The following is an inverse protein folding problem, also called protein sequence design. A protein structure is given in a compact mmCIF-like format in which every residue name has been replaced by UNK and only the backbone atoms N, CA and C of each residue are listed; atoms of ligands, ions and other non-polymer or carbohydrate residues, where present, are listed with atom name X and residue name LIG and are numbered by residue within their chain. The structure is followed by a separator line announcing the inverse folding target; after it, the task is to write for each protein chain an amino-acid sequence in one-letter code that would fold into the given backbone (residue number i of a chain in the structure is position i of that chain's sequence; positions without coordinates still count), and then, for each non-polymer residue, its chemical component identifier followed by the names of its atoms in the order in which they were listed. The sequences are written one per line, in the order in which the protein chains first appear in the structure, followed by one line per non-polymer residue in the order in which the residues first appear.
data_IF_870117751101
#
_entry.id   IF_870117751101
#
_cell.length_a   1.000
_cell.length_b   1.000
_cell.length_c   1.000
_cell.angle_alpha   90.00
_cell.angle_beta   90.00
_cell.angle_gamma   90.00
#
_symmetry.space_group_name_H-M   'P 1'
#
loop_
_entity.id
_entity.type
_entity.pdbx_description
1 polymer ?
#
# COMPACT_ATOMS: atom_id res chain seq x y z
N UNK A 1 -19.41 13.52 -21.75
CA UNK A 1 -18.53 12.97 -21.63
C UNK A 1 -18.55 13.25 -20.32
N UNK A 2 -18.16 13.17 -19.05
CA UNK A 2 -17.38 13.16 -17.57
C UNK A 2 -16.07 13.43 -17.58
N UNK A 3 -15.80 14.35 -17.21
CA UNK A 3 -14.20 15.26 -17.02
C UNK A 3 -13.25 13.49 -16.91
N UNK A 4 -13.63 12.63 -16.33
CA UNK A 4 -13.03 11.25 -15.72
C UNK A 4 -12.44 10.58 -17.16
N UNK A 5 -13.74 10.76 -18.23
CA UNK A 5 -13.55 9.74 -19.30
C UNK A 5 -12.44 10.41 -20.24
N UNK A 6 -12.39 11.70 -20.22
CA UNK A 6 -11.54 12.51 -21.39
C UNK A 6 -9.91 12.20 -20.33
N UNK A 7 -9.83 12.44 -19.44
CA UNK A 7 -8.53 11.74 -18.36
C UNK A 7 -8.13 10.36 -18.98
N UNK A 8 -9.28 9.52 -18.35
CA UNK A 8 -8.68 8.25 -18.84
C UNK A 8 -8.23 8.18 -20.59
N UNK A 9 -8.65 8.20 -21.41
CA UNK A 9 -8.44 8.44 -22.95
C UNK A 9 -7.09 9.47 -23.17
N UNK A 10 -6.81 9.96 -22.41
CA UNK A 10 -5.53 11.40 -22.16
C UNK A 10 -4.73 9.92 -22.08
N UNK A 11 -4.97 9.59 -20.97
CA UNK A 11 -4.25 8.92 -20.04
C UNK A 11 -3.55 7.57 -21.20
N UNK A 12 -4.58 6.62 -21.70
CA UNK A 12 -4.58 5.67 -22.81
C UNK A 12 -3.67 6.11 -23.86
N UNK A 13 -3.87 7.62 -24.80
CA UNK A 13 -3.30 7.72 -26.23
C UNK A 13 -2.18 7.86 -25.45
N UNK A 14 -1.93 8.41 -24.37
CA UNK A 14 -0.22 8.87 -23.95
C UNK A 14 0.72 7.64 -23.76
N UNK A 15 0.07 7.12 -23.51
CA UNK A 15 1.21 5.78 -23.48
C UNK A 15 1.25 4.57 -24.81
N UNK A 16 -0.01 4.90 -25.41
CA UNK A 16 -0.05 4.88 -26.78
C UNK A 16 0.94 5.07 -27.29
N UNK A 17 1.49 6.76 -27.13
CA UNK A 17 2.22 7.17 -28.41
C UNK A 17 3.56 7.11 -27.19
N UNK A 18 3.58 6.81 -25.95
CA UNK A 18 5.22 6.30 -25.83
C UNK A 18 5.56 4.93 -26.47
N UNK A 19 4.14 3.99 -26.14
CA UNK A 19 4.69 2.61 -26.71
C UNK A 19 5.35 2.39 -28.34
N UNK A 20 4.50 4.00 -28.75
CA UNK A 20 4.39 4.12 -30.73
C UNK A 20 6.16 4.10 -30.88
N UNK A 21 6.59 4.80 -29.65
CA UNK A 21 8.06 6.22 -29.73
C UNK A 21 9.28 5.09 -29.57
N UNK A 22 8.87 4.35 -28.57
CA UNK A 22 10.11 3.38 -27.71
C UNK A 22 10.20 2.43 -28.62
N UNK A 23 8.83 1.55 -29.66
CA UNK A 23 8.98 0.12 -30.14
C UNK A 23 8.41 -0.63 -29.10
N UNK A 24 8.21 -2.04 -29.38
CA UNK A 24 7.43 -3.00 -28.95
C UNK A 24 8.50 -3.74 -27.76
N UNK A 25 9.82 -3.78 -28.22
CA UNK A 25 10.89 -4.64 -27.61
C UNK A 25 10.93 -3.33 -26.16
N UNK A 26 11.19 -1.80 -26.48
CA UNK A 26 11.68 -1.23 -25.17
C UNK A 26 10.26 -1.20 -24.21
N UNK A 27 8.86 -1.14 -24.54
CA UNK A 27 8.12 -1.22 -24.11
C UNK A 27 7.32 -2.29 -23.63
N UNK A 28 7.97 -3.78 -23.79
CA UNK A 28 7.75 -5.55 -23.35
C UNK A 28 8.73 -5.48 -22.39
N UNK A 29 10.17 -4.71 -22.25
CA UNK A 29 11.17 -5.18 -21.21
C UNK A 29 10.66 -3.70 -20.45
N UNK A 30 10.46 -2.86 -20.56
CA UNK A 30 9.87 -1.59 -19.79
C UNK A 30 8.64 -2.24 -18.50
N UNK A 31 8.02 -3.18 -19.07
CA UNK A 31 6.48 -3.68 -18.36
C UNK A 31 7.46 -4.78 -17.70
N UNK A 32 8.23 -5.83 -17.88
CA UNK A 32 8.51 -6.72 -17.38
C UNK A 32 9.91 -5.78 -15.88
N UNK A 33 10.57 -4.79 -16.71
CA UNK A 33 11.58 -3.96 -15.80
C UNK A 33 10.55 -3.76 -14.63
N UNK A 34 9.53 -2.75 -14.79
CA UNK A 34 8.45 -2.41 -13.56
C UNK A 34 8.08 -3.16 -12.84
N UNK A 35 7.65 -4.45 -13.41
CA UNK A 35 7.27 -5.87 -12.38
C UNK A 35 8.14 -6.27 -11.71
N UNK A 36 9.27 -6.59 -12.44
CA UNK A 36 10.58 -7.06 -11.95
C UNK A 36 11.34 -6.13 -10.45
N UNK A 37 11.56 -4.68 -10.92
CA UNK A 37 12.09 -3.75 -10.28
C UNK A 37 10.35 -3.57 -8.86
N UNK A 38 9.56 -4.43 -8.78
CA UNK A 38 8.67 -3.49 -7.91
C UNK A 38 8.72 -5.14 -6.97
N UNK A 39 8.88 -6.58 -7.43
CA UNK A 39 9.05 -7.27 -7.36
C UNK A 39 10.00 -7.62 -5.75
N UNK A 40 11.45 -6.86 -6.73
CA UNK A 40 12.82 -7.10 -5.87
C UNK A 40 12.68 -5.93 -4.82
N UNK A 41 11.56 -5.06 -5.07
CA UNK A 41 11.69 -3.88 -3.67
C UNK A 41 10.58 -4.08 -2.62
N UNK A 42 9.71 -4.87 -3.20
CA UNK A 42 9.13 -5.69 -1.89
C UNK A 42 9.57 -6.50 -1.21
N UNK A 43 10.68 -7.33 -1.75
CA UNK A 43 11.51 -8.56 -1.35
C UNK A 43 12.52 -7.48 -0.19
N UNK A 44 12.80 -6.71 -0.67
CA UNK A 44 13.61 -5.93 0.01
C UNK A 44 13.18 -4.64 0.71
N UNK A 45 12.13 -4.70 1.16
CA UNK A 45 11.51 -3.49 1.98
C UNK A 45 11.55 -3.79 3.36
N UNK A 46 11.64 -4.67 4.19
CA UNK A 46 12.07 -5.42 4.73
C UNK A 46 13.24 -4.85 5.77
N UNK A 47 14.49 -5.56 5.28
CA UNK A 47 15.89 -5.40 5.54
C UNK A 47 15.97 -3.59 5.46
N UNK A 48 15.32 -2.90 4.35
CA UNK A 48 15.78 -1.25 3.53
C UNK A 48 15.06 -0.64 5.39
N UNK A 49 13.68 -0.81 5.11
CA UNK A 49 12.39 -0.35 6.19
C UNK A 49 13.92 -0.25 7.76
N UNK A 50 14.04 -1.62 7.94
CA UNK A 50 15.12 -1.52 9.41
C UNK A 50 16.57 -0.41 9.52
N UNK A 51 16.79 -0.60 8.11
CA UNK A 51 18.15 0.51 8.01
C UNK A 51 17.18 1.79 8.42
N UNK A 52 16.59 1.81 7.64
CA UNK A 52 15.89 3.91 6.99
C UNK A 52 15.46 3.81 8.84
N UNK A 53 14.69 3.06 9.14
CA UNK A 53 14.08 3.47 10.58
C UNK A 53 15.33 3.59 12.01
N UNK A 54 16.55 2.70 11.86
CA UNK A 54 17.56 2.58 12.28
C UNK A 54 18.62 4.34 11.98
N UNK A 55 18.55 4.91 10.77
CA UNK A 55 19.04 5.91 10.82
C UNK A 55 17.92 7.60 11.12
N UNK A 56 16.86 6.91 10.78
CA UNK A 56 15.69 8.23 10.74
C UNK A 56 14.73 8.53 11.36
N UNK A 57 14.88 7.28 12.72
CA UNK A 57 14.26 6.99 13.89
C UNK A 57 12.67 7.09 13.46
N UNK A 58 11.98 6.72 11.96
CA UNK A 58 10.91 6.68 11.51
C UNK A 58 9.84 5.77 12.70
N UNK A 59 9.77 4.99 13.02
CA UNK A 59 9.22 4.40 13.96
C UNK A 59 8.98 5.35 15.00
N UNK A 60 10.09 5.62 15.61
CA UNK A 60 9.67 6.37 17.37
C UNK A 60 9.18 8.09 16.56
N UNK A 61 9.68 8.80 15.63
CA UNK A 61 9.23 10.06 15.19
C UNK A 61 7.63 10.39 14.81
N UNK A 62 7.31 9.28 13.70
CA UNK A 62 6.21 9.54 13.02
C UNK A 62 5.21 8.52 14.02
N UNK A 63 5.90 7.08 14.65
CA UNK A 63 4.73 6.43 15.87
C UNK A 63 4.04 7.48 17.05
N UNK A 64 5.23 8.17 17.58
CA UNK A 64 5.07 9.53 18.43
C UNK A 64 3.37 10.25 18.06
N UNK A 65 3.62 10.86 16.84
CA UNK A 65 3.25 11.39 15.99
C UNK A 65 1.31 11.18 15.92
N UNK A 66 1.46 9.45 15.60
CA UNK A 66 0.36 9.23 15.34
C UNK A 66 -0.61 8.89 16.79
N UNK A 67 0.66 8.23 17.64
CA UNK A 67 -0.08 8.00 19.05
C UNK A 67 -0.91 9.16 19.42
N UNK A 68 -0.08 10.00 19.92
CA UNK A 68 -0.46 11.23 20.03
C UNK A 68 -2.03 12.00 19.30
N UNK A 69 -2.08 11.50 18.03
CA UNK A 69 -3.50 11.81 17.30
C UNK A 69 -4.06 10.98 17.66
N UNK A 70 -4.08 9.61 17.73
CA UNK A 70 -5.10 8.71 18.36
C UNK A 70 -5.55 8.41 19.68
N UNK A 71 -5.35 9.57 20.72
CA UNK A 71 -5.15 9.40 22.16
C UNK A 71 -6.98 9.81 22.57
N UNK A 72 -7.69 10.20 21.32
CA UNK A 72 -9.11 10.25 21.79
C UNK A 72 -9.97 8.78 21.27
N UNK A 73 -8.94 7.49 20.74
CA UNK A 73 -9.63 6.25 20.06
C UNK A 73 -9.11 5.29 21.25
N UNK A 74 -8.86 5.56 22.37
CA UNK A 74 -8.75 4.55 23.59
C UNK A 74 -9.63 3.66 23.78
N UNK A 75 -9.17 2.50 23.78
CA UNK A 75 -9.78 1.57 23.96
C UNK A 75 -10.76 1.51 25.26
N UNK A 76 -10.41 2.53 26.18
CA UNK A 76 -10.93 2.26 27.68
C UNK A 76 -11.78 3.89 28.22
N UNK A 77 -12.05 4.65 26.88
CA UNK A 77 -12.92 5.90 27.03
C UNK A 77 -13.81 6.26 27.52
N UNK A 78 -14.57 4.68 27.92
CA UNK A 78 -15.87 4.51 28.79
C UNK A 78 -16.01 4.01 30.04
N UNK A 79 -14.96 3.87 30.45
CA UNK A 79 -14.08 3.74 32.19
C UNK A 79 -13.77 1.94 31.72
N UNK A 80 -12.71 2.07 32.07
CA UNK A 80 -11.95 0.47 32.81
C UNK A 80 -11.14 0.83 33.95
N UNK A 81 -12.02 -0.19 34.83
CA UNK A 81 -11.64 -1.11 36.05
C UNK A 81 -10.38 -1.88 35.81
N UNK A 82 -8.92 -1.14 36.72
CA UNK A 82 -8.23 -1.37 37.06
C UNK A 82 -7.41 -2.94 37.01
N UNK A 83 -7.12 -3.23 35.72
CA UNK A 83 -6.62 -4.98 35.94
C UNK A 83 -5.29 -4.64 36.83
N UNK A 84 -4.66 -5.32 37.81
CA UNK A 84 -4.13 -5.42 38.83
C UNK A 84 -2.37 -6.09 38.27
N UNK A 85 -2.09 -6.99 37.40
CA UNK A 85 -1.65 -7.66 36.56
C UNK A 85 -1.19 -7.60 35.15
N UNK A 86 -0.97 -6.41 34.86
CA UNK A 86 -0.79 -6.17 33.54
C UNK A 86 -2.32 -6.77 32.73
N UNK A 87 -2.33 -6.66 31.31
CA UNK A 87 -3.25 -6.74 30.20
C UNK A 87 -3.04 -7.92 29.19
N UNK A 88 -3.06 -8.73 28.93
CA UNK A 88 -2.96 -9.47 27.60
C UNK A 88 -3.70 -8.74 26.19
N UNK A 89 -2.84 -9.20 25.11
CA UNK A 89 -3.64 -8.76 24.38
C UNK A 89 -4.68 -9.86 23.72
N UNK A 90 -5.44 -10.66 24.24
CA UNK A 90 -6.32 -11.53 24.56
C UNK A 90 -7.49 -10.80 24.84
N UNK A 91 -7.21 -10.56 26.25
CA UNK A 91 -8.28 -9.77 27.16
C UNK A 91 -8.83 -8.31 26.67
N UNK A 92 -7.76 -7.39 26.07
CA UNK A 92 -7.53 -6.55 25.50
C UNK A 92 -8.82 -6.83 24.55
N UNK A 93 -8.52 -7.83 23.70
CA UNK A 93 -9.78 -7.85 22.56
C UNK A 93 -10.53 -8.16 23.47
N UNK A 94 -11.01 -9.09 23.75
CA UNK A 94 -11.93 -9.51 24.71
C UNK A 94 -12.87 -8.30 24.89
N UNK A 95 -12.49 -7.32 25.77
CA UNK A 95 -12.77 -5.98 26.48
C UNK A 95 -13.07 -4.86 25.07
N UNK A 96 -12.43 -4.63 24.34
CA UNK A 96 -13.18 -3.95 22.88
C UNK A 96 -13.88 -4.42 22.12
N UNK A 97 -13.83 -6.17 22.24
CA UNK A 97 -14.65 -6.54 21.26
C UNK A 97 -16.56 -6.52 21.85
N UNK A 98 -16.29 -6.19 23.43
CA UNK A 98 -17.47 -5.76 23.88
C UNK A 98 -18.09 -4.66 24.41
N UNK A 99 -17.27 -3.93 24.13
CA UNK A 99 -17.63 -2.26 24.35
C UNK A 99 -17.06 -1.29 23.53
N UNK A 100 -16.57 -1.44 22.33
CA UNK A 100 -16.31 -0.87 21.38
C UNK A 100 -16.35 -1.62 19.55
N UNK A 101 -17.56 -1.96 19.33
CA UNK A 101 -18.47 -2.56 18.45
C UNK A 101 -17.89 -1.55 16.72
N UNK A 102 -17.61 -2.37 15.80
CA UNK A 102 -17.39 -1.30 14.98
C UNK A 102 -15.74 -1.48 14.24
N UNK A 103 -15.57 0.07 13.63
CA UNK A 103 -13.97 0.13 13.08
C UNK A 103 -12.86 0.49 14.17
N UNK A 104 -13.03 0.41 15.18
CA UNK A 104 -12.06 0.05 16.15
C UNK A 104 -11.51 -1.18 16.74
N UNK A 105 -12.81 -1.85 17.02
CA UNK A 105 -12.70 -3.51 17.09
C UNK A 105 -11.90 -4.15 15.94
N UNK A 106 -12.27 -3.60 14.82
CA UNK A 106 -11.35 -4.30 13.92
C UNK A 106 -9.80 -3.36 13.45
N UNK A 107 -9.68 -2.31 13.99
CA UNK A 107 -8.17 -1.91 13.77
C UNK A 107 -7.75 -2.73 14.90
N UNK A 108 -7.94 -2.30 16.08
CA UNK A 108 -7.21 -3.43 17.43
C UNK A 108 -7.06 -4.64 16.96
N UNK A 109 -8.31 -5.30 16.50
CA UNK A 109 -8.14 -7.02 16.54
C UNK A 109 -6.89 -7.30 15.01
N UNK A 110 -6.26 -6.33 14.55
CA UNK A 110 -5.55 -6.73 13.20
C UNK A 110 -4.01 -6.05 13.48
N UNK A 111 -4.32 -5.17 14.97
CA UNK A 111 -2.80 -4.84 15.09
C UNK A 111 -2.31 -5.39 16.23
N UNK A 112 -3.44 -5.80 17.37
CA UNK A 112 -2.45 -6.26 18.73
C UNK A 112 -2.64 -7.75 18.38
N UNK A 113 -1.60 -8.71 19.04
CA UNK A 113 -1.39 -9.75 18.57
C UNK A 113 -1.57 -10.18 20.26
N UNK A 114 -2.24 -11.14 20.31
CA UNK A 114 -2.49 -12.27 21.58
C UNK A 114 -1.44 -12.60 22.87
N UNK A 115 -0.40 -12.51 22.53
CA UNK A 115 0.74 -12.68 22.83
C UNK A 115 1.45 -11.77 23.40
N UNK A 116 0.90 -10.50 23.16
CA UNK A 116 1.45 -9.07 23.54
C UNK A 116 1.13 -8.65 25.07
N UNK A 117 2.13 -8.26 25.91
CA UNK A 117 1.97 -7.82 27.00
C UNK A 117 1.89 -6.47 28.02
N UNK A 118 0.40 -5.93 28.02
CA UNK A 118 0.64 -4.64 28.41
C UNK A 118 0.95 -4.28 30.38
N UNK A 119 2.22 -4.67 30.48
CA UNK A 119 2.39 -4.55 31.94
C UNK A 119 2.28 -2.98 32.51
N UNK A 120 2.22 -2.70 33.72
CA UNK A 120 2.72 -1.94 34.42
C UNK A 120 3.75 -1.54 34.81
N UNK A 121 4.77 -0.21 34.30
CA UNK A 121 5.48 0.11 34.38
C UNK A 121 5.60 0.38 36.42
N UNK A 122 6.55 0.14 36.84
CA UNK A 122 6.51 0.16 38.66
C UNK A 122 6.38 1.62 39.28
N UNK A 123 6.72 2.73 38.44
CA UNK A 123 6.47 3.83 38.28
C UNK A 123 5.05 4.11 38.17
N UNK A 124 4.00 3.59 37.14
CA UNK A 124 2.46 4.22 37.39
C UNK A 124 1.65 3.42 37.45
N UNK A 125 0.82 3.43 38.46
CA UNK A 125 -0.41 2.28 38.94
C UNK A 125 -1.43 2.47 38.60
N UNK A 126 -1.67 3.78 37.67
CA UNK A 126 -2.99 3.78 36.67
C UNK A 126 -3.27 3.71 35.40
N UNK A 127 -4.61 3.47 35.33
CA UNK A 127 -5.32 3.10 33.80
C UNK A 127 -4.70 3.61 32.97
N UNK A 128 -4.63 5.16 33.15
CA UNK A 128 -3.91 6.06 31.86
C UNK A 128 -2.25 5.57 31.67
N UNK A 129 -1.74 4.92 32.33
CA UNK A 129 -0.38 4.46 31.79
C UNK A 129 -0.51 3.10 30.58
N UNK A 130 -1.68 2.49 31.01
CA UNK A 130 -1.45 1.55 30.26
C UNK A 130 -2.12 1.67 28.89
N UNK A 131 -2.92 2.87 29.10
CA UNK A 131 -3.59 3.32 27.97
C UNK A 131 -2.69 4.16 26.80
N UNK A 132 -1.70 4.79 27.90
CA UNK A 132 -0.71 5.16 27.35
C UNK A 132 0.15 4.49 26.11
N UNK A 133 0.20 3.03 27.27
CA UNK A 133 1.04 2.24 26.25
C UNK A 133 0.62 1.15 25.24
N UNK A 134 -0.88 1.05 25.06
CA UNK A 134 -1.48 1.02 24.21
C UNK A 134 -1.91 1.65 22.56
N UNK A 135 -1.61 2.84 22.88
CA UNK A 135 -1.82 4.17 21.79
C UNK A 135 -0.59 4.13 21.43
N UNK A 136 0.82 4.18 22.02
CA UNK A 136 2.08 3.97 21.84
C UNK A 136 3.05 2.82 20.88
N UNK A 137 2.04 1.72 21.38
CA UNK A 137 2.29 0.26 21.08
C UNK A 137 1.32 0.46 19.46
N UNK A 138 0.12 1.02 19.06
CA UNK A 138 -0.77 0.94 17.85
C UNK A 138 0.03 2.20 16.96
N UNK A 139 0.46 3.21 17.84
CA UNK A 139 0.99 4.53 16.91
C UNK A 139 2.63 3.90 16.15
N UNK A 140 3.36 3.29 16.89
CA UNK A 140 4.78 2.50 16.07
C UNK A 140 4.53 1.24 15.39
N UNK A 141 3.46 0.92 15.60
CA UNK A 141 2.54 -0.86 14.41
C UNK A 141 1.88 0.04 12.90
N UNK A 142 1.69 1.54 13.25
CA UNK A 142 1.11 2.14 12.35
C UNK A 142 2.31 3.25 11.42
N UNK A 143 3.73 3.37 12.26
CA UNK A 143 4.63 4.16 11.66
C UNK A 143 5.54 3.16 11.05
N UNK A 144 5.38 1.62 11.79
CA UNK A 144 6.00 0.68 10.78
C UNK A 144 5.93 0.12 9.65
N UNK A 145 4.48 0.30 8.88
CA UNK A 145 3.40 -0.10 8.44
C UNK A 145 4.42 1.36 7.00
N UNK A 146 4.24 2.29 7.25
CA UNK A 146 4.51 4.24 6.95
C UNK A 146 5.96 3.59 6.37
N UNK A 147 6.36 3.13 7.21
CA UNK A 147 8.22 2.69 6.97
C UNK A 147 8.84 1.60 5.54
N UNK A 148 7.99 0.41 5.78
CA UNK A 148 8.04 -0.56 5.00
C UNK A 148 7.39 0.49 3.64
N UNK A 149 6.42 0.87 3.46
CA UNK A 149 6.19 1.69 2.26
C UNK A 149 7.22 2.68 1.79
N UNK A 150 7.18 3.59 2.26
CA UNK A 150 8.64 4.62 1.80
C UNK A 150 9.71 3.74 1.63
N UNK A 151 10.49 2.24 2.42
CA UNK A 151 11.23 1.76 1.91
C UNK A 151 11.15 0.98 0.34
N UNK A 152 10.44 0.19 0.52
CA UNK A 152 9.67 0.43 -0.87
C UNK A 152 9.43 1.15 -1.94
N UNK A 153 9.54 2.39 -1.57
CA UNK A 153 9.24 3.19 -2.52
C UNK A 153 10.62 3.65 -2.91
N UNK A 154 11.51 4.12 -2.17
CA UNK A 154 12.59 3.94 -2.01
C UNK A 154 13.60 3.16 -3.10
N UNK A 155 13.57 1.61 -2.55
CA UNK A 155 14.07 0.57 -3.29
C UNK A 155 13.59 0.89 -4.62
N UNK A 156 12.47 0.77 -5.29
CA UNK A 156 11.72 0.78 -5.97
C UNK A 156 12.12 1.89 -7.09
N UNK A 157 12.39 3.23 -6.44
CA UNK A 157 13.11 4.28 -7.15
C UNK A 157 14.52 3.97 -7.64
N UNK A 158 15.33 3.61 -6.67
CA UNK A 158 16.62 3.19 -7.17
C UNK A 158 16.80 2.65 -7.95
N UNK A 159 16.10 1.13 -8.05
CA UNK A 159 16.09 -0.30 -8.40
C UNK A 159 15.55 0.50 -10.70
N UNK A 160 14.86 1.56 -10.08
CA UNK A 160 14.61 2.18 -12.17
C UNK A 160 15.52 3.05 -12.53
N UNK A 161 16.33 3.68 -11.34
CA UNK A 161 17.35 4.34 -11.88
C UNK A 161 18.45 3.94 -12.05
N UNK A 162 18.97 2.63 -11.83
CA UNK A 162 20.26 2.03 -12.17
C UNK A 162 19.06 1.39 -13.54
N UNK A 163 18.19 0.67 -13.30
CA UNK A 163 17.49 0.15 -15.37
C UNK A 163 17.83 1.29 -15.68
N UNK A 164 17.38 2.91 -15.71
CA UNK A 164 17.39 3.95 -16.67
C UNK A 164 18.63 3.92 -16.84
N UNK A 165 19.88 4.06 -16.05
CA UNK A 165 21.43 4.42 -16.38
C UNK A 165 21.80 3.38 -17.28
N UNK A 166 21.56 1.90 -16.83
CA UNK A 166 21.63 0.62 -17.75
C UNK A 166 21.44 0.77 -19.39
N UNK A 167 19.67 1.20 -19.02
CA UNK A 167 19.30 1.58 -20.70
C UNK A 167 19.93 2.73 -21.72
N UNK A 168 20.17 3.61 -20.82
CA UNK A 168 21.14 4.56 -22.05
C UNK A 168 22.29 3.98 -22.08
N UNK A 169 22.88 3.59 -21.36
CA UNK A 169 24.11 2.44 -22.19
C UNK A 169 23.97 1.68 -23.36
N UNK A 170 22.83 0.74 -22.99
CA UNK A 170 22.77 0.00 -24.02
C UNK A 170 22.32 1.22 -25.56
N UNK A 171 21.68 1.92 -24.89
CA UNK A 171 21.11 2.83 -26.55
C UNK A 171 22.45 3.03 -26.99
N UNK A 172 23.54 3.68 -26.39
CA UNK A 172 24.55 4.08 -26.76
C UNK A 172 25.24 3.25 -27.53
N UNK A 173 25.29 1.73 -27.28
CA UNK A 173 26.20 0.84 -28.10
C UNK A 173 25.68 -0.01 -29.45
N UNK A 174 23.94 0.17 -29.38
CA UNK A 174 23.44 -0.47 -30.58
C UNK A 174 23.00 0.71 -31.51
N UNK A 175 23.20 1.63 -32.06
CA UNK A 175 23.58 2.28 -32.80
C UNK A 175 23.42 1.40 -34.43
N UNK A 176 21.84 0.93 -34.61
CA UNK A 176 21.34 0.25 -35.73
C UNK A 176 20.38 -0.89 -35.52
N UNK A 177 18.96 -0.02 -35.25
CA UNK A 177 18.38 -1.37 -35.95
C UNK A 177 16.90 -0.89 -36.45
N UNK A 178 17.25 -0.77 -37.97
CA UNK A 178 15.72 -0.26 -39.14
C UNK A 178 15.00 -1.69 -38.91
N UNK A 179 14.01 -1.33 -38.11
CA UNK A 179 12.57 -2.36 -38.51
C UNK A 179 11.70 -1.19 -37.96
N UNK A 180 11.25 -0.66 -38.86
CA UNK A 180 10.47 0.81 -37.92
C UNK A 180 9.15 0.72 -38.56
N UNK A 181 8.25 -0.11 -39.44
CA UNK A 181 7.01 -0.28 -39.17
C UNK A 181 6.09 -1.00 -37.72
N UNK A 182 6.40 -2.13 -37.95
CA UNK A 182 5.58 -3.10 -37.13
C UNK A 182 6.36 -3.12 -35.64
N UNK A 183 7.44 -2.74 -35.42
CA UNK A 183 7.81 -2.33 -33.96
C UNK A 183 7.33 -1.26 -33.27
N UNK A 184 6.81 -0.24 -34.45
CA UNK A 184 5.91 0.81 -33.14
C UNK A 184 4.16 0.52 -33.70
N UNK A 185 3.97 -0.64 -34.39
CA UNK A 185 2.63 -0.86 -33.88
C UNK A 185 2.44 -1.76 -32.96
N UNK A 186 3.09 -3.01 -32.65
CA UNK A 186 3.29 -3.21 -31.52
C UNK A 186 3.61 -2.42 -30.42
N UNK A 187 4.91 -1.73 -30.40
CA UNK A 187 4.79 -0.87 -29.46
C UNK A 187 3.45 0.29 -29.38
N UNK A 188 2.62 0.40 -29.76
CA UNK A 188 1.30 0.60 -29.49
C UNK A 188 0.26 0.30 -29.11
N UNK A 189 0.44 -1.41 -28.87
CA UNK A 189 -0.68 -2.20 -28.64
C UNK A 189 0.10 -2.29 -26.87
N UNK A 190 1.36 -2.82 -26.98
CA UNK A 190 1.60 -2.61 -25.69
C UNK A 190 1.84 -1.70 -24.87
N UNK A 191 1.60 -0.55 -24.94
CA UNK A 191 1.62 0.65 -24.96
C UNK A 191 0.25 0.71 -24.42
N UNK A 192 -1.00 1.19 -25.29
CA UNK A 192 -2.42 0.56 -25.10
C UNK A 192 -2.39 0.19 -23.72
N UNK A 193 -2.17 -1.53 -23.79
CA UNK A 193 -2.13 -2.31 -22.74
C UNK A 193 -1.23 -1.89 -21.14
N UNK A 194 -0.36 -1.10 -21.12
CA UNK A 194 0.09 -0.65 -20.12
C UNK A 194 -0.46 0.34 -19.51
N UNK A 195 -1.02 1.31 -20.60
CA UNK A 195 -2.03 2.39 -20.26
C UNK A 195 -3.38 1.94 -19.50
N UNK A 196 -3.68 0.86 -19.90
CA UNK A 196 -5.30 0.40 -19.18
C UNK A 196 -4.51 -0.45 -18.39
N UNK A 197 -3.36 -1.12 -17.82
CA UNK A 197 -3.26 -1.28 -16.32
C UNK A 197 -3.46 -0.75 -15.22
N UNK A 198 -2.46 0.68 -15.59
CA UNK A 198 -2.34 1.79 -14.44
C UNK A 198 -3.87 2.62 -14.60
N UNK A 199 -5.03 2.61 -15.08
CA UNK A 199 -6.18 3.21 -15.03
C UNK A 199 -6.54 2.20 -13.95
N UNK A 200 -6.71 0.78 -14.47
CA UNK A 200 -7.14 -0.42 -13.54
C UNK A 200 -6.60 -0.29 -12.24
N UNK A 201 -5.23 0.18 -12.01
CA UNK A 201 -4.55 -0.12 -10.69
C UNK A 201 -5.26 1.51 -9.87
N UNK A 202 -5.49 2.28 -10.56
CA UNK A 202 -5.83 4.10 -10.06
C UNK A 202 -7.66 3.73 -9.75
N UNK A 203 -8.05 2.51 -10.24
CA UNK A 203 -9.32 2.29 -10.29
C UNK A 203 -9.70 1.50 -9.04
N UNK A 204 -8.73 0.40 -8.84
CA UNK A 204 -8.80 -0.23 -7.97
C UNK A 204 -8.27 0.49 -6.58
N UNK A 205 -7.29 0.95 -6.66
CA UNK A 205 -7.21 2.24 -5.27
C UNK A 205 -8.72 2.70 -5.13
N UNK A 206 -9.14 3.82 -6.11
CA UNK A 206 -9.98 4.05 -6.06
C UNK A 206 -11.13 3.24 -5.41
N UNK A 207 -11.56 1.96 -5.44
CA UNK A 207 -12.40 1.39 -4.97
C UNK A 207 -12.23 0.94 -3.02
N UNK A 208 -11.03 0.98 -2.85
CA UNK A 208 -10.64 0.86 -1.81
C UNK A 208 -10.33 1.96 -0.57
N UNK A 209 -10.88 3.43 -1.26
CA UNK A 209 -10.99 4.63 -0.60
C UNK A 209 -12.37 4.57 -0.25
N UNK A 210 -13.10 3.89 -0.90
CA UNK A 210 -14.48 4.01 -0.83
C UNK A 210 -15.30 5.01 -0.14
N UNK A 211 -15.30 6.49 -1.01
CA UNK A 211 -16.28 7.45 -0.41
C UNK A 211 -17.68 7.93 -1.40
N UNK A 212 -18.43 8.88 -0.80
CA UNK A 212 -19.73 9.16 -1.84
C UNK A 212 -19.29 9.72 -3.28
N UNK A 213 -18.05 10.85 -3.03
CA UNK A 213 -17.64 11.58 -3.98
C UNK A 213 -17.19 10.88 -4.99
N UNK A 214 -16.10 10.18 -4.89
CA UNK A 214 -15.98 8.55 -5.68
C UNK A 214 -16.74 8.16 -6.40
N UNK A 215 -17.66 7.46 -5.84
CA UNK A 215 -18.64 7.00 -5.93
C UNK A 215 -19.36 7.95 -7.62
N UNK A 216 -19.80 9.06 -6.79
CA UNK A 216 -20.59 9.84 -8.01
C UNK A 216 -19.18 10.33 -8.71
N UNK A 217 -18.43 10.09 -9.29
CA UNK A 217 -17.30 10.48 -10.47
C UNK A 217 -17.57 9.11 -11.42
N UNK A 218 -17.83 8.09 -10.47
CA UNK A 218 -17.72 6.55 -11.58
C UNK A 218 -19.11 6.70 -12.28
N UNK A 219 -20.06 6.56 -11.15
CA UNK A 219 -21.34 6.68 -11.56
C UNK A 219 -21.90 7.42 -12.90
N UNK A 220 -21.23 9.04 -12.66
CA UNK A 220 -21.29 10.11 -13.97
C UNK A 220 -20.64 9.44 -15.34
N UNK A 221 -19.58 8.63 -15.48
CA UNK A 221 -18.78 7.64 -16.65
C UNK A 221 -19.19 6.38 -17.08
N UNK A 222 -19.25 6.60 -18.70
CA UNK A 222 -19.53 5.24 -19.40
C UNK A 222 -18.33 4.07 -19.11
N UNK A 223 -17.49 5.09 -19.52
CA UNK A 223 -16.07 3.94 -19.30
C UNK A 223 -15.66 3.43 -18.35
N UNK A 224 -15.34 4.39 -17.76
CA UNK A 224 -14.87 4.14 -15.97
C UNK A 224 -15.81 3.36 -14.91
N UNK A 225 -17.38 3.78 -15.31
CA UNK A 225 -18.57 2.37 -14.78
C UNK A 225 -17.64 0.70 -15.49
N UNK A 226 -17.95 0.80 -16.61
CA UNK A 226 -17.21 -0.17 -17.03
C UNK A 226 -16.07 -0.86 -16.92
N UNK A 227 -14.71 -0.46 -16.69
CA UNK A 227 -13.96 -0.42 -16.29
C UNK A 227 -13.38 -0.98 -15.11
N UNK A 228 -14.42 -0.38 -13.65
CA UNK A 228 -14.40 -0.20 -12.33
C UNK A 228 -15.17 -1.83 -12.25
N UNK A 229 -16.09 -2.07 -12.96
CA UNK A 229 -16.88 -3.32 -12.83
C UNK A 229 -16.41 -4.69 -12.89
N UNK A 230 -15.07 -4.77 -14.15
CA UNK A 230 -14.31 -5.62 -14.32
C UNK A 230 -13.11 -5.47 -13.44
N UNK A 231 -12.83 -4.40 -12.86
CA UNK A 231 -11.50 -4.18 -11.75
C UNK A 231 -12.72 -4.94 -10.25
N UNK A 232 -13.41 -4.77 -10.22
CA UNK A 232 -14.22 -5.02 -8.24
C UNK A 232 -14.44 -6.19 -8.95
N UNK A 233 -14.50 -7.04 -9.57
CA UNK A 233 -14.98 -8.38 -10.17
C UNK A 233 -13.61 -9.59 -10.15
N UNK A 234 -12.80 -8.66 -10.67
CA UNK A 234 -11.40 -9.49 -10.69
C UNK A 234 -10.01 -9.30 -9.24
N UNK A 235 -10.90 -8.48 -8.66
CA UNK A 235 -10.09 -8.17 -7.01
C UNK A 235 -11.00 -9.22 -6.65
N UNK A 236 -12.14 -9.56 -6.51
CA UNK A 236 -12.76 -10.33 -5.60
C UNK A 236 -12.52 -11.86 -5.97
N UNK A 237 -12.23 -12.17 -7.77
CA UNK A 237 -11.98 -13.04 -7.88
C UNK A 237 -10.24 -13.36 -7.12
N UNK A 238 -9.64 -12.56 -6.97
CA UNK A 238 -8.04 -13.27 -6.57
C UNK A 238 -8.54 -13.14 -5.32
N UNK A 239 -9.10 -12.03 -4.56
CA UNK A 239 -9.45 -12.15 -3.45
C UNK A 239 -9.12 -13.58 -2.70
N UNK A 240 -10.65 -13.71 -3.22
CA UNK A 240 -11.27 -15.39 -3.08
C UNK A 240 -10.43 -16.60 -3.41
N UNK A 241 -9.81 -16.78 -4.59
CA UNK A 241 -8.72 -17.35 -4.72
C UNK A 241 -7.47 -17.78 -4.26
N UNK A 242 -6.73 -16.18 -3.65
CA UNK A 242 -5.53 -16.42 -3.21
C UNK A 242 -5.72 -16.12 -1.88
N UNK A 243 -6.76 -16.34 -1.24
CA UNK A 243 -6.50 -15.67 0.05
C UNK A 243 -6.15 -14.35 0.97
N UNK A 244 -6.27 -13.19 -0.52
CA UNK A 244 -5.18 -12.29 0.01
C UNK A 244 -5.04 -11.67 1.06
N UNK A 245 -6.75 -11.70 2.60
CA UNK A 245 -6.34 -11.27 3.44
C UNK A 245 -5.24 -11.95 4.28
N UNK A 246 -5.26 -13.40 4.24
CA UNK A 246 -4.01 -14.05 4.58
C UNK A 246 -2.27 -13.80 3.88
N UNK A 247 -2.47 -13.59 3.04
CA UNK A 247 -1.30 -13.30 2.37
C UNK A 247 -0.85 -11.71 3.01
N UNK A 248 -1.47 -11.06 2.90
CA UNK A 248 -1.45 -9.39 3.40
C UNK A 248 -0.95 -9.37 4.89
N UNK A 249 -2.03 -10.08 5.75
CA UNK A 249 -1.43 -10.19 6.92
C UNK A 249 0.17 -11.37 7.27
N UNK A 250 0.61 -11.91 6.36
CA UNK A 250 1.56 -12.98 6.50
C UNK A 250 2.88 -11.98 5.25
N UNK A 251 2.19 -11.07 5.16
CA UNK A 251 3.39 -9.67 4.07
C UNK A 251 3.40 -9.27 5.13
N UNK A 252 2.94 -8.90 5.93
CA UNK A 252 3.01 -7.39 7.14
C UNK A 252 2.60 -8.56 8.32
N UNK A 253 3.91 -9.40 8.41
CA UNK A 253 4.09 -10.42 10.03
C UNK A 253 3.91 -9.44 11.13
N UNK A 254 3.30 -9.13 12.33
CA UNK A 254 3.95 -8.43 13.47
C UNK A 254 5.40 -8.13 13.19
N UNK A 255 5.22 -6.68 13.23
CA UNK A 255 7.12 -6.28 13.49
C UNK A 255 7.10 -6.73 14.63
N UNK A 256 8.08 -7.83 14.57
CA UNK A 256 8.88 -7.37 15.41
C UNK A 256 9.83 -6.76 16.36
#
# INVERSE_FOLDING_TARGET
MAVIDIVIIAVLVLFAVIGMIKGFLNTLLSLFSTVASLAVAILCAKPVAKLLNSVFGIVKNIGGKIAAGITNITPFADGYEAVTDGLTGEELKSYINSHSPGFKEKLYNLFIEDSVSFNYTETATTVEAVDQNIVSYIGERLAGIISIIIATVAVFILLKIAVFILSKLFDAITKNRAISGIDRTLGLIFGLAKGALIVCIVLAVAYLVANNTVQGWIDNSTVTRWVYKYVTEFIGFIANKFDLPGYISGLFPAIS
#
